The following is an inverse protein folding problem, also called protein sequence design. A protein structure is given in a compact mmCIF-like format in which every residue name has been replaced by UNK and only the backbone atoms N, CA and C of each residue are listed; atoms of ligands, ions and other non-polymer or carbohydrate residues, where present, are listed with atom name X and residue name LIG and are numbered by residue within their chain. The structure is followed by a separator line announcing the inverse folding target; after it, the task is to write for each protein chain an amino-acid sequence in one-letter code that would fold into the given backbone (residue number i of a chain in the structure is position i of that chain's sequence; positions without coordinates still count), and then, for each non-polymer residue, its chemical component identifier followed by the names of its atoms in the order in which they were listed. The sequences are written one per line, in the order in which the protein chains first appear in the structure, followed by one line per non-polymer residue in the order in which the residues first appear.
data_IF_364688682435
#
_entry.id   IF_364688682435
#
_cell.length_a   1.000
_cell.length_b   1.000
_cell.length_c   1.000
_cell.angle_alpha   90.00
_cell.angle_beta   90.00
_cell.angle_gamma   90.00
#
_symmetry.space_group_name_H-M   'P 1'
#
loop_
_entity.id
_entity.type
_entity.pdbx_description
1 polymer ?
#
# COMPACT_ATOMS: atom_id res chain seq x y z
N UNK A 1 17.42 -4.81 12.42
CA UNK A 1 18.15 -4.74 12.86
C UNK A 1 19.36 -5.39 12.16
N UNK A 2 20.77 -5.33 12.43
CA UNK A 2 21.73 -6.04 11.90
C UNK A 2 22.43 -7.22 12.83
N UNK A 3 21.86 -8.15 12.11
CA UNK A 3 22.93 -9.27 13.05
C UNK A 3 24.06 -9.58 12.31
N UNK A 4 25.01 -9.57 13.19
CA UNK A 4 26.18 -9.99 12.51
C UNK A 4 26.50 -12.16 12.71
N UNK A 5 26.81 -12.29 11.68
CA UNK A 5 26.95 -14.17 11.77
C UNK A 5 28.53 -14.16 11.84
N UNK A 6 29.71 -14.89 12.95
CA UNK A 6 30.67 -15.59 12.81
C UNK A 6 30.78 -16.97 12.23
N UNK A 7 31.34 -17.33 11.21
CA UNK A 7 31.83 -18.97 11.13
C UNK A 7 33.43 -18.77 11.57
N UNK A 8 33.82 -20.09 11.83
CA UNK A 8 35.22 -20.72 12.27
C UNK A 8 34.93 -21.83 11.56
N UNK A 9 36.37 -21.59 10.33
CA UNK A 9 36.69 -22.84 10.06
C UNK A 9 38.27 -22.72 10.21
N UNK A 10 39.03 -24.25 10.74
CA UNK A 10 40.32 -24.52 10.96
C UNK A 10 41.29 -23.78 10.58
N UNK A 11 41.75 -23.03 11.77
CA UNK A 11 42.77 -22.02 11.20
C UNK A 11 42.93 -20.68 10.40
N UNK A 12 41.74 -20.07 10.05
CA UNK A 12 41.51 -18.98 9.85
C UNK A 12 40.01 -18.32 10.03
N UNK A 13 39.69 -17.59 11.01
CA UNK A 13 38.48 -16.53 11.39
C UNK A 13 38.06 -15.65 9.90
N UNK A 14 37.25 -16.08 9.49
CA UNK A 14 36.80 -15.27 8.42
C UNK A 14 35.26 -14.75 8.51
N UNK A 15 35.27 -13.27 9.18
CA UNK A 15 34.13 -12.87 9.61
C UNK A 15 33.00 -12.41 8.25
N UNK A 16 31.88 -12.69 8.15
CA UNK A 16 31.13 -12.19 6.79
C UNK A 16 30.33 -11.61 7.38
N UNK A 17 29.84 -10.31 6.77
CA UNK A 17 28.62 -9.56 7.58
C UNK A 17 27.27 -10.43 7.10
N UNK A 18 26.68 -10.91 7.34
CA UNK A 18 25.27 -11.41 6.68
C UNK A 18 24.19 -10.04 7.10
N UNK A 19 23.66 -9.21 6.44
CA UNK A 19 22.17 -8.46 6.53
C UNK A 19 21.20 -8.91 6.22
N UNK A 20 20.86 -9.59 7.93
CA UNK A 20 19.56 -9.82 7.54
C UNK A 20 18.72 -8.73 7.13
N UNK A 21 17.75 -9.06 6.79
CA UNK A 21 16.70 -7.95 6.36
C UNK A 21 15.48 -7.77 7.39
N UNK A 22 15.58 -6.49 7.73
CA UNK A 22 14.59 -6.19 8.48
C UNK A 22 12.47 -6.10 8.16
N UNK A 23 12.09 -7.33 8.14
CA UNK A 23 10.73 -7.30 7.44
C UNK A 23 10.10 -6.34 7.75
N UNK A 24 10.25 -5.63 9.35
CA UNK A 24 9.58 -4.54 9.72
C UNK A 24 9.64 -3.34 9.18
N UNK A 25 10.74 -3.03 7.98
CA UNK A 25 10.90 -1.86 6.94
C UNK A 25 9.99 -1.73 6.15
N UNK A 26 8.68 -2.25 5.72
CA UNK A 26 7.63 -2.33 4.76
C UNK A 26 6.44 -2.77 5.78
N UNK A 27 6.42 -2.84 6.61
CA UNK A 27 5.01 -3.15 7.12
C UNK A 27 4.49 -1.91 7.24
N UNK A 28 3.42 -1.82 6.46
CA UNK A 28 2.29 -0.47 6.66
C UNK A 28 1.04 -1.12 7.29
N UNK A 29 0.28 -0.09 7.37
CA UNK A 29 -0.79 -0.33 8.08
C UNK A 29 -1.88 0.24 6.89
N UNK A 30 -3.05 -0.14 6.35
CA UNK A 30 -4.04 0.68 5.52
C UNK A 30 -5.40 0.50 5.93
N UNK A 31 -6.04 1.55 5.23
CA UNK A 31 -7.59 1.60 5.83
C UNK A 31 -8.25 1.93 4.52
N UNK A 32 -9.57 1.51 4.63
CA UNK A 32 -10.67 1.67 3.03
C UNK A 32 -10.72 3.58 2.90
N UNK A 33 -10.42 4.00 2.14
CA UNK A 33 -10.92 5.54 1.60
C UNK A 33 -11.78 5.56 0.77
N UNK A 34 -12.42 5.12 -0.39
CA UNK A 34 -13.87 4.88 -0.67
C UNK A 34 -14.13 3.53 -1.10
N UNK A 35 -15.20 3.35 -1.53
CA UNK A 35 -15.79 2.24 -1.85
C UNK A 35 -16.11 1.29 -1.11
N UNK A 36 -16.31 0.90 0.19
CA UNK A 36 -16.30 0.57 1.22
C UNK A 36 -17.68 0.21 1.20
N UNK A 37 -18.31 0.01 0.88
CA UNK A 37 -19.87 0.18 0.80
C UNK A 37 -20.85 -0.77 0.23
N UNK A 38 -19.60 -1.61 -0.42
CA UNK A 38 -20.04 -2.89 -1.58
C UNK A 38 -20.09 -2.18 -3.14
N UNK A 39 -20.64 -3.17 -4.22
CA UNK A 39 -20.79 -3.07 -5.15
C UNK A 39 -22.48 -2.33 -5.47
N UNK A 40 -22.15 -0.82 -6.07
CA UNK A 40 -23.09 -0.43 -6.34
C UNK A 40 -23.07 1.25 -7.24
N UNK A 41 -24.36 2.09 -7.11
CA UNK A 41 -24.54 3.37 -8.14
C UNK A 41 -24.27 4.53 -6.76
N UNK A 42 -24.81 4.57 -5.08
CA UNK A 42 -24.46 5.30 -4.30
C UNK A 42 -22.90 6.20 -4.66
N UNK A 43 -22.96 7.16 -3.80
CA UNK A 43 -21.47 7.55 -3.38
C UNK A 43 -20.44 7.52 -2.72
N UNK A 44 -20.94 6.71 -1.97
CA UNK A 44 -19.90 5.72 -0.89
C UNK A 44 -19.72 4.24 -1.43
N UNK A 45 -20.29 4.04 -2.87
CA UNK A 45 -20.34 2.38 -3.32
C UNK A 45 -19.25 2.89 -4.73
N UNK A 46 -18.53 1.77 -5.33
CA UNK A 46 -18.09 1.72 -6.54
C UNK A 46 -18.61 0.32 -7.14
N UNK A 47 -18.28 0.24 -8.44
CA UNK A 47 -18.83 -0.57 -9.61
C UNK A 47 -17.73 -0.75 -10.69
N UNK A 48 -17.00 -1.88 -10.24
CA UNK A 48 -16.07 -2.06 -11.52
C UNK A 48 -14.98 -1.30 -11.73
N UNK A 49 -14.18 -0.30 -10.95
CA UNK A 49 -13.63 0.67 -10.92
C UNK A 49 -11.79 0.21 -11.66
N UNK A 50 -11.19 1.03 -12.87
CA UNK A 50 -10.66 0.51 -13.85
C UNK A 50 -9.46 1.39 -13.33
N UNK A 51 -9.49 2.58 -13.04
CA UNK A 51 -8.10 3.60 -12.93
C UNK A 51 -8.51 4.57 -11.72
N UNK A 52 -7.42 5.10 -11.24
CA UNK A 52 -7.07 6.31 -9.86
C UNK A 52 -5.84 6.97 -10.70
N UNK A 53 -6.57 8.25 -9.82
CA UNK A 53 -5.39 9.47 -10.24
C UNK A 53 -5.81 9.96 -8.66
N UNK A 54 -4.73 10.55 -8.46
CA UNK A 54 -4.37 11.51 -6.70
C UNK A 54 -3.75 12.86 -7.76
N UNK A 55 -4.37 13.85 -7.22
CA UNK A 55 -3.91 15.45 -7.78
C UNK A 55 -2.94 15.86 -6.60
N UNK A 56 -2.53 16.75 -6.89
CA UNK A 56 -1.80 17.69 -5.68
C UNK A 56 -2.19 18.17 -4.34
N UNK A 57 -3.34 18.26 -4.62
CA UNK A 57 -4.52 18.14 -3.20
C UNK A 57 -4.40 17.18 -2.61
N UNK A 58 -4.07 15.67 -2.63
CA UNK A 58 -4.39 14.47 -2.40
C UNK A 58 -6.04 14.59 -2.79
N UNK A 59 -6.61 15.20 -3.54
CA UNK A 59 -8.29 14.36 -3.83
C UNK A 59 -7.80 12.86 -5.22
N UNK A 60 -8.69 12.20 -4.72
CA UNK A 60 -8.58 10.79 -5.37
C UNK A 60 -10.01 10.93 -6.71
N UNK A 61 -9.61 10.73 -7.82
CA UNK A 61 -10.06 10.75 -8.96
C UNK A 61 -10.49 9.09 -9.36
N UNK A 62 -11.78 8.34 -9.55
CA UNK A 62 -11.60 6.91 -9.79
C UNK A 62 -12.68 6.57 -11.19
N UNK A 63 -12.11 6.04 -11.77
CA UNK A 63 -13.02 5.51 -13.09
C UNK A 63 -13.85 4.66 -12.92
N UNK A 64 -14.84 4.70 -12.02
CA UNK A 64 -16.02 3.88 -11.87
C UNK A 64 -16.82 3.23 -12.94
N UNK A 65 -16.14 2.08 -13.81
CA UNK A 65 -16.14 1.71 -15.29
C UNK A 65 -17.84 2.02 -15.38
N UNK A 66 -18.48 0.50 -14.90
CA UNK A 66 -19.23 0.05 -15.03
C UNK A 66 -20.28 1.24 -14.60
N UNK A 67 -20.34 2.18 -13.68
CA UNK A 67 -21.54 3.32 -13.31
C UNK A 67 -21.30 4.53 -14.48
N UNK A 68 -20.39 4.49 -15.52
CA UNK A 68 -20.50 5.28 -16.63
C UNK A 68 -19.73 6.68 -15.53
N UNK A 69 -19.38 6.89 -14.87
CA UNK A 69 -18.50 8.23 -14.06
C UNK A 69 -17.38 8.26 -13.67
N UNK A 70 -16.73 9.28 -13.45
CA UNK A 70 -15.82 9.62 -12.58
C UNK A 70 -16.37 10.02 -10.84
N UNK A 71 -15.60 9.08 -10.32
CA UNK A 71 -15.76 9.35 -8.62
C UNK A 71 -14.93 10.30 -8.19
N UNK A 72 -14.95 11.92 -7.59
CA UNK A 72 -13.81 12.37 -6.75
C UNK A 72 -14.10 12.09 -5.14
N UNK A 73 -13.17 11.71 -4.49
CA UNK A 73 -12.85 11.48 -2.92
C UNK A 73 -12.13 12.83 -2.48
N UNK A 74 -13.08 13.44 -1.90
CA UNK A 74 -11.56 14.41 -1.17
C UNK A 74 -10.71 13.81 -0.21
N UNK A 75 -9.55 14.43 0.05
CA UNK A 75 -8.56 14.20 0.58
C UNK A 75 -9.32 14.22 2.06
N UNK A 76 -9.38 12.81 3.26
CA UNK A 76 -9.59 12.98 4.54
C UNK A 76 -11.55 13.27 4.50
N UNK A 77 -11.96 12.90 3.06
CA UNK A 77 -13.12 12.04 3.00
C UNK A 77 -14.03 11.17 4.45
N UNK A 78 -14.74 11.02 5.08
CA UNK A 78 -15.06 10.23 6.37
C UNK A 78 -15.75 9.60 5.01
N UNK A 79 -15.81 7.84 5.14
CA UNK A 79 -16.93 7.06 4.50
C UNK A 79 -18.07 7.20 5.46
#
# INVERSE_FOLDING_TARGET
SITTLTSTTTSTTTTTTIKVLNFNKWKQNAITVAGGNGQGHELNQLNNPYGIFIDKNKDMFIADFHNHRIVQWKYNANE
#
